data_IF_950915739228
#
_entry.id   IF_950915739228
#
_cell.length_a   1.000
_cell.length_b   1.000
_cell.length_c   1.000
_cell.angle_alpha   90.00
_cell.angle_beta   90.00
_cell.angle_gamma   90.00
#
_symmetry.space_group_name_H-M   'P 1'
#
loop_
_entity.id
_entity.type
_entity.pdbx_description
1 polymer ?
#
# COMPACT_ATOMS: atom_id res chain seq x y z
N UNK A 1 32.68 14.92 20.41
CA UNK A 1 32.84 14.41 19.01
C UNK A 1 32.92 13.00 18.81
N UNK A 2 33.45 11.96 19.77
CA UNK A 2 32.90 10.83 19.32
C UNK A 2 31.87 10.23 19.50
N UNK A 3 31.09 10.69 20.81
CA UNK A 3 29.48 10.18 20.63
C UNK A 3 28.63 10.67 19.75
N UNK A 4 28.94 11.89 19.06
CA UNK A 4 27.93 12.25 17.90
C UNK A 4 28.16 11.45 16.65
N UNK A 5 29.39 11.08 16.64
CA UNK A 5 29.71 9.74 15.25
C UNK A 5 29.38 8.23 15.46
N UNK A 6 29.19 8.23 16.77
CA UNK A 6 28.20 6.90 16.95
C UNK A 6 27.05 6.71 16.90
N UNK A 7 26.48 8.08 16.86
CA UNK A 7 25.39 8.43 16.64
C UNK A 7 24.07 8.37 15.37
N UNK A 8 25.17 9.15 14.99
CA UNK A 8 25.02 9.16 13.55
C UNK A 8 25.13 7.79 12.73
N UNK A 9 26.23 6.95 13.70
CA UNK A 9 26.24 5.30 12.63
C UNK A 9 25.53 5.04 13.13
N UNK A 10 24.29 4.70 14.22
CA UNK A 10 23.49 4.59 14.50
C UNK A 10 22.02 4.56 14.10
N UNK A 11 21.71 5.81 13.74
CA UNK A 11 20.64 6.21 13.27
C UNK A 11 20.85 5.71 11.16
N UNK A 12 21.94 5.70 10.55
CA UNK A 12 23.00 5.23 9.37
C UNK A 12 22.37 3.41 9.43
N UNK A 13 22.75 3.04 10.59
CA UNK A 13 22.50 1.75 10.30
C UNK A 13 20.90 1.14 10.49
N UNK A 14 20.08 2.19 11.32
CA UNK A 14 18.54 1.67 11.30
C UNK A 14 17.75 2.43 9.87
N UNK A 15 18.31 3.18 9.34
CA UNK A 15 18.20 3.54 8.05
C UNK A 15 18.51 2.41 6.98
N UNK A 16 19.69 1.85 6.73
CA UNK A 16 20.01 0.86 6.07
C UNK A 16 19.02 -0.50 6.48
N UNK A 17 18.71 -1.10 7.55
CA UNK A 17 17.81 -1.84 7.94
C UNK A 17 16.62 -1.91 7.54
N UNK A 18 15.76 -0.62 7.60
CA UNK A 18 15.13 -0.17 7.03
C UNK A 18 14.60 -0.51 5.41
N UNK A 19 16.35 0.06 4.53
CA UNK A 19 16.18 -0.38 3.39
C UNK A 19 16.98 -0.94 2.69
N UNK A 20 16.94 -2.61 3.70
CA UNK A 20 17.08 -3.84 3.65
C UNK A 20 16.02 -4.67 3.10
N UNK A 21 15.34 -4.35 2.32
CA UNK A 21 13.97 -5.15 1.78
C UNK A 21 14.43 -6.63 0.92
N UNK A 22 14.05 -7.44 0.85
CA UNK A 22 14.32 -8.79 -0.15
C UNK A 22 14.05 -8.03 -1.45
N UNK A 23 13.17 -6.98 -2.02
CA UNK A 23 12.74 -6.95 -3.13
C UNK A 23 11.74 -7.84 -3.40
N UNK A 24 10.77 -7.99 -2.20
CA UNK A 24 9.63 -9.15 -2.58
C UNK A 24 8.62 -8.14 -2.47
N UNK A 25 7.67 -7.72 -3.16
CA UNK A 25 6.52 -7.07 -3.53
C UNK A 25 5.27 -7.87 -2.86
N UNK A 26 4.92 -7.17 -1.71
CA UNK A 26 4.10 -7.50 -0.63
C UNK A 26 3.06 -6.77 -1.39
N UNK A 27 1.72 -7.87 -1.79
CA UNK A 27 0.26 -7.17 -2.11
C UNK A 27 -0.76 -7.82 -1.28
N UNK A 28 -1.45 -6.74 -0.52
CA UNK A 28 -2.32 -7.17 0.92
C UNK A 28 -4.07 -7.47 -0.34
N UNK A 29 -4.55 -7.73 1.32
CA UNK A 29 -5.93 -7.64 1.10
C UNK A 29 -6.66 -7.76 2.11
N UNK A 30 -8.29 -7.29 1.95
CA UNK A 30 -9.12 -6.75 2.87
C UNK A 30 -9.76 -8.17 2.81
N UNK A 31 -10.16 -8.32 4.12
CA UNK A 31 -10.77 -9.59 4.49
C UNK A 31 -12.12 -10.13 3.57
N UNK A 32 -12.59 -10.38 2.87
CA UNK A 32 -13.39 -10.71 1.71
C UNK A 32 -13.14 -11.19 0.73
N UNK A 33 -14.30 -11.70 0.01
CA UNK A 33 -13.39 -12.61 -1.11
C UNK A 33 -12.88 -12.22 -2.47
N UNK A 34 -13.59 -10.98 -2.89
CA UNK A 34 -13.62 -10.20 -3.82
C UNK A 34 -11.94 -9.64 -3.88
N UNK A 35 -11.54 -9.02 -2.84
CA UNK A 35 -10.16 -8.65 -2.68
C UNK A 35 -8.89 -9.69 -2.31
N UNK A 36 -9.41 -10.77 -2.18
CA UNK A 36 -8.11 -12.25 -2.32
C UNK A 36 -8.29 -12.66 -3.60
N UNK A 37 -9.26 -12.02 -4.28
CA UNK A 37 -9.31 -13.06 -5.51
C UNK A 37 -8.22 -11.66 -6.25
N UNK A 38 -8.60 -10.40 -6.09
CA UNK A 38 -8.03 -9.33 -6.79
C UNK A 38 -6.14 -9.50 -6.59
N UNK A 39 -6.53 -9.40 -4.92
CA UNK A 39 -5.01 -9.54 -4.36
C UNK A 39 -4.08 -10.49 -4.85
N UNK A 40 -4.75 -11.93 -5.31
CA UNK A 40 -4.00 -13.02 -5.97
C UNK A 40 -3.51 -12.46 -7.22
N UNK A 41 -4.21 -11.79 -8.17
CA UNK A 41 -4.29 -11.25 -9.18
C UNK A 41 -2.85 -10.96 -9.51
N UNK A 42 -3.08 -9.37 -8.44
CA UNK A 42 -2.05 -8.05 -8.48
C UNK A 42 -0.56 -9.69 -8.17
N UNK A 43 -0.79 -10.36 -7.34
CA UNK A 43 0.81 -11.41 -7.06
C UNK A 43 0.89 -12.10 -8.54
N UNK A 44 0.05 -12.87 -9.03
CA UNK A 44 0.76 -13.65 -10.13
C UNK A 44 0.83 -13.13 -11.27
N UNK A 45 0.18 -11.79 -11.19
CA UNK A 45 0.91 -10.87 -12.51
C UNK A 45 1.98 -10.56 -12.47
N UNK A 46 2.29 -9.83 -11.00
CA UNK A 46 4.16 -9.25 -11.03
C UNK A 46 4.93 -10.49 -10.55
N UNK A 47 4.42 -11.39 -10.18
CA UNK A 47 5.92 -12.79 -10.00
C UNK A 47 6.61 -13.16 -11.51
N UNK A 48 6.44 -12.68 -13.01
CA UNK A 48 7.32 -13.44 -13.75
C UNK A 48 8.41 -11.77 -13.51
N UNK A 49 7.99 -10.50 -13.15
CA UNK A 49 9.07 -9.73 -13.44
C UNK A 49 9.80 -9.31 -11.87
N UNK A 50 9.42 -9.94 -10.68
CA UNK A 50 9.31 -9.71 -9.29
C UNK A 50 8.77 -10.72 -7.83
N UNK A 51 9.92 -11.33 -7.00
CA UNK A 51 9.18 -11.68 -6.37
C UNK A 51 8.26 -11.09 -5.59
N UNK A 52 7.08 -12.09 -5.40
CA UNK A 52 5.72 -11.01 -5.14
C UNK A 52 4.85 -12.32 -4.01
N UNK A 53 4.28 -11.84 -3.11
CA UNK A 53 3.82 -12.76 -1.60
C UNK A 53 2.25 -12.33 -1.61
N UNK A 54 1.55 -12.70 -0.93
CA UNK A 54 -0.07 -12.14 -0.81
C UNK A 54 -0.07 -11.99 0.59
N UNK A 55 -0.51 -11.26 1.24
CA UNK A 55 -0.69 -11.36 2.45
C UNK A 55 -2.18 -10.94 2.83
N UNK A 56 -2.80 -11.98 2.58
CA UNK A 56 -4.38 -12.06 2.40
C UNK A 56 -4.95 -11.67 4.31
N UNK A 57 -6.58 -11.45 3.65
CA UNK A 57 -6.87 -11.50 5.16
C UNK A 57 -6.76 -10.32 6.03
N UNK A 58 -5.86 -9.00 5.61
CA UNK A 58 -5.48 -8.59 6.61
C UNK A 58 -6.36 -7.62 7.34
N UNK A 59 -7.55 -7.21 7.15
CA UNK A 59 -9.18 -7.09 7.69
C UNK A 59 -9.87 -5.67 6.96
N UNK A 60 -10.41 -5.04 7.52
CA UNK A 60 -11.01 -3.83 6.97
C UNK A 60 -9.99 -2.66 6.34
N UNK A 61 -10.62 -1.34 5.45
CA UNK A 61 -9.65 -0.42 5.01
C UNK A 61 -8.93 0.43 5.96
N UNK A 62 -9.38 0.90 7.01
CA UNK A 62 -8.39 0.80 8.04
C UNK A 62 -7.02 0.28 8.85
N UNK A 63 -6.97 -0.82 8.93
CA UNK A 63 -5.78 -2.00 8.99
C UNK A 63 -5.37 -2.21 7.43
N UNK A 64 -5.64 -2.58 6.59
CA UNK A 64 -4.76 -2.77 5.47
C UNK A 64 -4.09 -0.93 5.01
N UNK A 65 -4.92 -0.10 5.05
CA UNK A 65 -4.70 1.34 5.17
C UNK A 65 -3.32 1.39 5.84
N UNK A 66 -3.35 0.81 7.52
CA UNK A 66 -2.28 1.43 8.28
C UNK A 66 -1.05 0.77 8.12
N UNK A 67 -1.12 -0.40 7.18
CA UNK A 67 -0.31 -1.48 6.90
C UNK A 67 0.60 -0.74 5.27
N UNK A 68 -0.11 -0.43 4.58
CA UNK A 68 0.66 -0.16 3.43
C UNK A 68 1.07 1.41 3.54
N UNK A 69 0.66 2.27 4.47
CA UNK A 69 1.87 3.36 5.04
C UNK A 69 2.64 3.34 5.88
N UNK A 70 2.47 1.63 6.57
CA UNK A 70 3.81 0.93 7.51
C UNK A 70 4.83 0.50 6.56
N UNK A 71 4.26 0.64 5.61
CA UNK A 71 5.38 -0.61 4.32
C UNK A 71 5.10 -1.83 5.27
N UNK A 72 3.94 -2.64 5.67
CA UNK A 72 4.02 -3.69 5.78
C UNK A 72 3.27 -4.77 4.58
N UNK A 73 3.05 -3.41 3.66
CA UNK A 73 2.20 -4.33 1.81
C UNK A 73 2.86 -2.99 1.47
N UNK A 74 2.79 -3.08 -0.08
CA UNK A 74 3.29 -2.39 -0.97
C UNK A 74 2.11 -1.96 -1.70
N UNK A 75 0.89 -3.01 -2.25
CA UNK A 75 0.12 -2.30 -2.77
C UNK A 75 -1.22 -3.42 -2.27
N UNK A 76 -2.59 -2.87 -2.33
CA UNK A 76 -3.50 -3.40 -2.42
C UNK A 76 -4.54 -2.95 -3.34
N UNK A 77 -5.88 -3.59 -3.68
CA UNK A 77 -7.24 -3.12 -4.47
C UNK A 77 -7.72 -2.34 -3.74
N UNK A 78 -8.00 -1.43 -4.09
CA UNK A 78 -9.30 -0.98 -3.18
C UNK A 78 -10.07 -0.07 -3.99
N UNK A 79 -11.80 -0.41 -3.87
CA UNK A 79 -12.44 0.62 -4.42
C UNK A 79 -12.38 2.01 -4.85
N UNK A 80 -12.72 3.13 -5.87
CA UNK A 80 -12.40 4.19 -5.81
C UNK A 80 -13.58 5.18 -4.98
N UNK A 81 -14.54 4.82 -4.58
CA UNK A 81 -15.82 5.01 -3.37
C UNK A 81 -15.02 5.34 -2.42
N UNK A 82 -14.55 3.95 -1.74
CA UNK A 82 -13.76 3.73 -0.54
C UNK A 82 -12.76 5.18 -0.04
N UNK A 83 -11.68 4.70 -1.27
CA UNK A 83 -10.76 5.75 -1.54
C UNK A 83 -11.11 6.90 -1.04
N UNK A 84 -12.39 7.65 -1.74
CA UNK A 84 -12.94 8.67 -1.64
C UNK A 84 -13.40 8.92 0.17
N UNK A 85 -14.30 8.18 0.12
CA UNK A 85 -15.29 8.40 1.18
C UNK A 85 -14.40 8.17 2.78
N UNK A 86 -13.76 6.87 2.99
CA UNK A 86 -13.59 6.52 3.77
C UNK A 86 -11.76 6.54 4.05
N UNK A 87 -11.17 6.81 2.79
CA UNK A 87 -9.41 6.99 3.20
C UNK A 87 -9.20 9.44 3.55
N UNK A 88 -9.78 9.75 2.34
CA UNK A 88 -9.73 10.64 1.99
C UNK A 88 -10.98 11.91 2.33
N UNK A 89 -11.94 11.44 2.79
CA UNK A 89 -12.98 11.60 3.80
C UNK A 89 -14.19 12.95 3.29
N UNK A 90 -13.77 12.48 1.71
CA UNK A 90 -15.48 13.01 0.90
C UNK A 90 -16.39 12.61 0.95
N UNK A 91 -17.40 13.36 1.38
CA UNK A 91 -19.15 13.14 0.79
C UNK A 91 -19.78 12.64 -0.64
N UNK A 92 -19.02 13.08 -1.24
CA UNK A 92 -19.41 13.24 -2.95
C UNK A 92 -18.12 12.11 -3.61
N UNK A 93 -18.47 11.40 -4.54
CA UNK A 93 -16.94 11.27 -5.51
C UNK A 93 -16.44 12.27 -6.25
N UNK A 94 -14.92 11.88 -6.32
CA UNK A 94 -13.76 12.99 -6.89
C UNK A 94 -13.25 12.52 -7.99
N UNK A 95 -12.55 12.93 -9.10
CA UNK A 95 -12.25 12.07 -10.09
C UNK A 95 -10.73 11.71 -9.81
N UNK A 96 -10.42 10.82 -10.11
CA UNK A 96 -8.87 10.17 -10.65
C UNK A 96 -7.65 11.16 -10.30
N UNK A 97 -7.84 12.81 -10.90
CA UNK A 97 -6.41 13.21 -10.69
C UNK A 97 -6.60 14.08 -9.17
N UNK A 98 -7.90 14.16 -8.83
CA UNK A 98 -7.85 14.78 -7.76
C UNK A 98 -7.55 13.83 -6.66
N UNK A 99 -8.01 12.65 -6.38
CA UNK A 99 -7.63 11.43 -5.68
C UNK A 99 -5.88 11.18 -5.75
N UNK A 100 -5.12 11.16 -6.89
CA UNK A 100 -4.06 11.20 -6.60
C UNK A 100 -3.33 12.34 -6.16
N UNK A 101 -3.86 13.82 -6.35
CA UNK A 101 -3.20 14.80 -5.73
C UNK A 101 -2.99 14.45 -3.84
N UNK A 102 -4.78 14.25 -3.64
CA UNK A 102 -4.73 13.96 -2.21
C UNK A 102 -3.96 12.96 -1.80
N UNK A 103 -3.87 11.22 -2.41
CA UNK A 103 -3.39 10.73 -2.25
C UNK A 103 -1.89 10.97 -2.05
N UNK A 104 -1.17 11.41 -2.55
CA UNK A 104 0.42 12.01 -2.98
C UNK A 104 0.58 12.79 -1.36
N UNK A 105 -0.09 13.69 -1.14
CA UNK A 105 -0.57 14.56 0.60
C UNK A 105 0.07 13.07 1.53
N UNK A 106 -0.37 11.92 1.44
CA UNK A 106 -0.24 11.18 2.22
C UNK A 106 0.87 9.81 2.13
N UNK A 107 1.96 10.19 0.82
CA UNK A 107 2.71 9.38 0.74
C UNK A 107 1.92 8.12 0.12
N UNK A 108 0.97 8.59 -0.42
CA UNK A 108 0.23 6.97 -1.25
C UNK A 108 0.41 7.44 -3.01
N UNK A 109 0.24 6.25 -3.82
CA UNK A 109 -0.43 6.62 -5.02
C UNK A 109 -1.30 5.70 -5.20
N UNK A 110 -2.24 6.21 -6.79
CA UNK A 110 -3.07 4.51 -6.79
C UNK A 110 -2.57 4.91 -8.83
N UNK A 111 -2.74 3.87 -8.74
CA UNK A 111 -2.58 3.20 -10.44
C UNK A 111 -3.57 3.21 -11.39
N UNK A 112 -4.14 2.16 -11.82
CA UNK A 112 -5.18 2.89 -12.93
C UNK A 112 -6.41 1.76 -12.43
N UNK A 113 -7.53 2.77 -12.69
CA UNK A 113 -8.76 2.26 -12.76
C UNK A 113 -8.91 0.26 -13.50
N UNK A 114 -9.37 -0.43 -12.66
CA UNK A 114 -9.34 -2.40 -12.89
C UNK A 114 -10.45 -1.81 -14.56
N UNK A 115 -11.60 -1.15 -13.72
CA UNK A 115 -12.92 -1.16 -15.23
C UNK A 115 -13.82 -1.99 -14.53
N UNK A 116 -14.22 -2.00 -13.41
CA UNK A 116 -15.38 -2.94 -13.01
C UNK A 116 -15.91 -2.18 -11.63
N UNK A 117 -17.17 -2.59 -11.46
CA UNK A 117 -17.84 -1.95 -10.06
C UNK A 117 -18.41 -3.15 -9.10
N UNK A 118 -17.96 -3.14 -7.84
CA UNK A 118 -18.31 -3.87 -7.07
C UNK A 118 -20.38 -3.11 -6.36
N UNK A 119 -21.25 -3.89 -7.16
CA UNK A 119 -22.45 -3.71 -7.17
C UNK A 119 -23.32 -4.80 -6.50
#
# INVERSE_FOLDING_TARGET
>A
MRAVYLLLMLVFAAASAHGMDDGTLKVGSKRFTESYILGEIIRQSAAPHVRAEHRQGLGNTAIVLAALQAGSIDVYAEYMGTIASEILKHDKPIDLDQMRRELAALGLGVAVPLGFNNT
#
